data_IF_899952207483
#
_entry.id   IF_899952207483
#
_cell.length_a   1.000
_cell.length_b   1.000
_cell.length_c   1.000
_cell.angle_alpha   90.00
_cell.angle_beta   90.00
_cell.angle_gamma   90.00
#
_symmetry.space_group_name_H-M   'P 1'
#
loop_
_entity.id
_entity.type
_entity.pdbx_description
1 polymer ?
#
# COMPACT_ATOMS: atom_id res chain seq x y z
N UNK A 1 -16.62 14.68 25.42
CA UNK A 1 -18.08 14.91 25.09
C UNK A 1 -18.78 13.67 23.98
N UNK A 2 -19.81 12.87 24.72
CA UNK A 2 -20.11 11.41 23.81
C UNK A 2 -21.56 11.72 22.82
N UNK A 3 -20.94 11.84 21.96
CA UNK A 3 -21.68 11.66 20.78
C UNK A 3 -23.21 10.64 20.45
N UNK A 4 -24.01 10.87 20.77
CA UNK A 4 -25.53 9.99 20.87
C UNK A 4 -25.73 10.06 19.61
N UNK A 5 -25.49 11.02 18.70
CA UNK A 5 -26.35 11.29 17.41
C UNK A 5 -25.68 10.72 16.23
N UNK A 6 -26.59 10.38 15.30
CA UNK A 6 -26.08 10.29 14.16
C UNK A 6 -25.47 11.46 13.34
N UNK A 7 -24.14 10.76 12.63
CA UNK A 7 -23.43 11.24 11.93
C UNK A 7 -23.46 11.00 10.63
N UNK A 8 -23.57 11.84 9.55
CA UNK A 8 -23.63 11.57 7.95
C UNK A 8 -22.10 11.34 7.36
N UNK A 9 -21.32 11.91 8.23
CA UNK A 9 -19.85 11.92 7.58
C UNK A 9 -19.03 12.41 8.43
N UNK A 10 -17.85 11.63 8.66
CA UNK A 10 -16.90 11.81 9.23
C UNK A 10 -15.46 11.42 8.66
N UNK A 11 -14.32 12.15 8.96
CA UNK A 11 -13.21 11.86 8.18
C UNK A 11 -11.78 11.67 9.07
N UNK A 12 -10.96 10.82 9.11
CA UNK A 12 -10.34 10.11 9.61
C UNK A 12 -8.96 9.73 9.08
N UNK A 13 -7.65 9.69 9.92
CA UNK A 13 -6.79 8.83 9.15
C UNK A 13 -6.39 7.84 9.70
N UNK A 14 -6.24 6.50 8.60
CA UNK A 14 -5.83 4.91 9.33
C UNK A 14 -5.24 4.87 10.57
N UNK A 15 -4.35 5.67 11.05
CA UNK A 15 -3.78 5.19 12.44
C UNK A 15 -5.06 5.72 13.52
N UNK A 16 -5.86 6.68 13.06
CA UNK A 16 -6.98 7.04 14.26
C UNK A 16 -8.22 6.09 14.19
N UNK A 17 -8.42 5.18 12.97
CA UNK A 17 -9.37 4.25 13.22
C UNK A 17 -8.90 3.29 13.27
N UNK A 18 -7.49 2.71 13.35
CA UNK A 18 -6.91 1.79 13.80
C UNK A 18 -6.88 1.42 15.58
N UNK A 19 -6.47 3.19 16.15
CA UNK A 19 -6.96 3.13 17.54
C UNK A 19 -8.22 2.62 18.07
N UNK A 20 -9.02 3.58 17.78
CA UNK A 20 -10.49 3.43 18.22
C UNK A 20 -11.11 1.65 17.56
N UNK A 21 -10.56 0.99 16.55
CA UNK A 21 -10.72 0.40 16.57
C UNK A 21 -10.21 -1.22 17.52
N UNK A 22 -9.57 -0.74 18.40
CA UNK A 22 -8.95 -1.25 19.31
C UNK A 22 -9.94 -1.86 20.66
N UNK A 23 -10.69 -0.91 20.55
CA UNK A 23 -11.71 -0.57 21.88
C UNK A 23 -12.90 -0.96 21.34
N UNK A 24 -13.73 -2.44 22.47
CA UNK A 24 -14.96 -2.46 21.92
C UNK A 24 -16.02 -1.41 21.84
N UNK A 25 -15.86 -0.28 22.96
CA UNK A 25 -16.65 0.57 23.57
C UNK A 25 -16.88 1.89 21.83
N UNK A 26 -15.28 1.77 21.43
CA UNK A 26 -15.35 2.76 20.48
C UNK A 26 -16.16 2.61 18.76
N UNK A 27 -15.20 1.05 18.81
CA UNK A 27 -15.84 0.36 17.30
C UNK A 27 -17.20 0.06 17.45
N UNK A 28 -18.09 0.07 18.57
CA UNK A 28 -19.52 -0.03 18.63
C UNK A 28 -19.98 1.40 18.23
N UNK A 29 -19.18 2.44 17.98
CA UNK A 29 -19.59 4.23 17.68
C UNK A 29 -19.21 4.46 16.27
N UNK A 30 -18.63 3.52 16.16
CA UNK A 30 -18.68 3.50 14.28
C UNK A 30 -19.87 3.53 13.42
N UNK A 31 -20.66 3.04 14.51
CA UNK A 31 -22.35 2.41 13.87
C UNK A 31 -23.74 3.56 14.04
N UNK A 32 -23.09 5.11 14.65
CA UNK A 32 -23.59 6.11 14.78
C UNK A 32 -22.94 6.92 13.31
N UNK A 33 -21.89 6.74 12.71
CA UNK A 33 -21.19 7.67 11.62
C UNK A 33 -21.89 6.31 10.08
N UNK A 34 -22.37 7.32 9.71
CA UNK A 34 -23.05 6.52 8.20
C UNK A 34 -21.75 6.46 6.90
N UNK A 35 -20.83 7.31 6.56
CA UNK A 35 -20.21 7.85 5.72
C UNK A 35 -18.31 7.98 6.94
N UNK A 36 -17.68 7.20 6.54
CA UNK A 36 -16.15 7.38 7.09
C UNK A 36 -15.39 7.60 5.94
N UNK A 37 -14.60 8.82 5.58
CA UNK A 37 -13.50 8.95 4.71
C UNK A 37 -12.20 8.55 5.30
N UNK A 38 -11.29 7.58 4.72
CA UNK A 38 -10.40 7.51 5.39
C UNK A 38 -9.31 7.99 4.66
N UNK A 39 -8.15 8.73 5.16
CA UNK A 39 -7.15 9.47 3.98
C UNK A 39 -6.34 10.01 4.57
N UNK A 40 -4.95 10.29 4.26
CA UNK A 40 -3.70 10.78 4.81
C UNK A 40 -2.60 9.80 4.24
N UNK A 41 -3.07 8.63 4.36
CA UNK A 41 -2.03 7.49 4.19
C UNK A 41 -3.04 6.15 3.67
N UNK A 42 -2.65 5.15 2.73
CA UNK A 42 -2.87 4.44 2.81
C UNK A 42 -3.35 3.24 3.89
N UNK A 43 -4.54 3.03 3.24
CA UNK A 43 -5.60 2.04 4.51
C UNK A 43 -4.80 0.36 4.45
N UNK A 44 -4.58 0.39 5.14
CA UNK A 44 -3.74 -1.53 5.32
C UNK A 44 -4.93 -2.68 4.95
N UNK A 45 -4.08 -3.69 4.12
CA UNK A 45 -5.62 -4.36 4.17
C UNK A 45 -5.64 -5.22 5.32
N UNK A 46 -5.39 -5.34 6.46
CA UNK A 46 -5.79 -5.98 7.41
C UNK A 46 -7.01 -4.72 8.14
N UNK A 47 -6.83 -4.08 8.04
CA UNK A 47 -7.53 -2.60 8.72
C UNK A 47 -8.88 -2.64 7.69
N UNK A 48 -8.79 -2.86 6.48
CA UNK A 48 -10.00 -3.38 5.41
C UNK A 48 -10.58 -4.41 5.83
N UNK A 49 -9.99 -5.30 6.40
CA UNK A 49 -10.58 -6.48 6.26
C UNK A 49 -11.62 -6.03 7.95
N UNK A 50 -10.70 -5.13 9.07
CA UNK A 50 -11.69 -5.47 10.33
C UNK A 50 -12.80 -4.20 9.84
N UNK A 51 -12.60 -3.18 9.26
CA UNK A 51 -13.85 -2.05 8.43
C UNK A 51 -15.33 -3.24 7.85
N UNK A 52 -14.82 -4.19 7.23
CA UNK A 52 -16.22 -5.11 6.91
C UNK A 52 -16.78 -5.64 8.27
N UNK A 53 -16.23 -5.47 9.54
CA UNK A 53 -16.95 -5.73 10.41
C UNK A 53 -17.92 -4.91 10.85
N UNK A 54 -17.78 -3.58 10.71
CA UNK A 54 -18.87 -2.20 11.26
C UNK A 54 -19.96 -1.76 10.15
N UNK A 55 -20.85 -1.39 10.43
CA UNK A 55 -22.15 -0.61 9.58
C UNK A 55 -21.62 0.28 9.04
N UNK A 56 -20.61 0.87 8.77
CA UNK A 56 -20.55 2.37 8.26
C UNK A 56 -19.69 2.06 7.35
N UNK A 57 -20.12 2.48 5.95
CA UNK A 57 -19.64 3.08 4.85
C UNK A 57 -18.33 3.65 4.85
N UNK A 58 -17.45 2.89 4.76
CA UNK A 58 -16.43 3.52 4.52
C UNK A 58 -15.13 3.48 2.71
N UNK A 59 -14.56 4.66 3.03
CA UNK A 59 -14.01 5.12 2.06
C UNK A 59 -12.66 5.25 2.21
N UNK A 60 -11.58 4.86 0.86
CA UNK A 60 -10.40 5.16 1.64
C UNK A 60 -10.66 6.46 0.04
N UNK A 61 -9.59 7.66 0.61
CA UNK A 61 -9.72 8.84 -0.61
C UNK A 61 -7.80 8.69 -1.27
N UNK A 62 -8.49 9.28 -2.22
CA UNK A 62 -7.40 9.61 -3.51
C UNK A 62 -7.08 11.40 -3.52
N UNK A 63 -5.46 11.92 -2.95
CA UNK A 63 -5.60 13.27 -3.64
C UNK A 63 -4.19 13.51 -3.03
N UNK A 64 -3.20 14.79 -3.31
CA UNK A 64 -2.04 15.10 -3.06
C UNK A 64 -1.92 16.47 -2.85
N UNK A 65 -1.01 17.05 -2.67
CA UNK A 65 -1.28 18.02 -1.96
C UNK A 65 -1.93 19.36 -2.79
N UNK A 66 -1.02 19.05 -4.12
CA UNK A 66 -1.01 19.57 -5.31
C UNK A 66 -2.80 19.97 -5.93
N UNK A 67 -3.72 18.83 -5.54
CA UNK A 67 -5.06 18.69 -5.33
C UNK A 67 -5.80 19.14 -4.71
N UNK A 68 -5.19 19.93 -3.46
CA UNK A 68 -5.14 20.46 -2.00
C UNK A 68 -5.96 19.44 -1.14
N UNK A 69 -7.04 18.62 -1.70
CA UNK A 69 -8.21 17.97 -1.35
C UNK A 69 -8.24 16.65 -1.88
N UNK A 70 -8.64 15.70 -1.64
CA UNK A 70 -9.04 14.38 -2.43
C UNK A 70 -9.90 14.54 -3.45
N UNK A 71 -9.62 14.07 -4.42
CA UNK A 71 -10.40 14.08 -5.98
C UNK A 71 -11.10 13.02 -6.08
N UNK A 72 -10.91 11.64 -5.63
CA UNK A 72 -11.31 10.76 -5.92
C UNK A 72 -11.70 10.00 -4.52
N UNK A 73 -12.24 8.52 -4.47
CA UNK A 73 -13.09 8.28 -3.22
C UNK A 73 -12.83 6.44 -3.62
N UNK A 74 -12.62 5.73 -3.04
CA UNK A 74 -12.59 4.30 -3.38
C UNK A 74 -13.58 3.89 -2.01
N UNK A 75 -14.58 2.92 -2.56
CA UNK A 75 -15.45 2.30 -1.18
C UNK A 75 -14.55 0.83 -1.14
N UNK A 76 -14.57 0.85 0.38
CA UNK A 76 -13.82 -0.41 0.52
C UNK A 76 -14.82 -1.78 0.58
N UNK A 77 -13.68 -2.76 0.22
CA UNK A 77 -14.80 -4.03 0.27
C UNK A 77 -15.41 -3.90 -0.69
N UNK A 78 -15.55 -3.35 -1.59
CA UNK A 78 -16.41 -3.75 -2.68
C UNK A 78 -15.77 -3.30 -3.96
N UNK A 79 -14.88 -2.08 -3.94
CA UNK A 79 -14.44 -2.09 -5.23
C UNK A 79 -12.81 -1.47 -5.75
N UNK A 80 -11.91 -2.76 -6.33
CA UNK A 80 -10.21 -1.76 -5.89
C UNK A 80 -10.46 -0.65 -6.42
N UNK A 81 -11.13 0.04 -7.63
CA UNK A 81 -10.69 1.54 -8.27
C UNK A 81 -11.54 2.47 -7.50
N UNK A 82 -10.63 3.59 -7.16
CA UNK A 82 -11.12 5.15 -7.28
C UNK A 82 -12.08 5.93 -8.11
N UNK A 83 -12.87 6.19 -7.79
CA UNK A 83 -14.32 6.43 -8.44
C UNK A 83 -13.92 8.52 -8.71
N UNK A 84 -14.02 9.28 -9.48
CA UNK A 84 -13.43 10.94 -9.53
C UNK A 84 -14.32 10.79 -8.63
N UNK A 85 -14.41 12.48 -7.94
CA UNK A 85 -15.25 13.24 -7.56
C UNK A 85 -15.67 14.66 -8.64
N UNK A 86 -17.19 15.17 -8.46
CA UNK A 86 -17.41 16.45 -9.52
C UNK A 86 -17.15 15.68 -11.33
N UNK A 87 -16.25 17.15 -11.61
CA UNK A 87 -16.20 17.40 -12.83
C UNK A 87 -14.20 16.79 -12.75
N UNK A 88 -13.86 16.28 -12.14
CA UNK A 88 -12.30 15.73 -12.14
C UNK A 88 -11.89 14.62 -12.93
N UNK A 89 -10.99 14.58 -13.79
CA UNK A 89 -11.20 13.60 -14.95
C UNK A 89 -9.95 12.70 -15.01
N UNK A 90 -9.23 11.91 -15.73
CA UNK A 90 -8.42 10.86 -15.44
C UNK A 90 -8.39 10.37 -16.70
N UNK A 91 -6.70 10.40 -17.15
CA UNK A 91 -6.19 10.21 -18.20
C UNK A 91 -4.26 9.34 -18.05
N UNK A 92 -3.77 8.53 -18.67
CA UNK A 92 -2.63 8.02 -18.40
C UNK A 92 -1.67 8.85 -19.26
N UNK A 93 -0.25 8.91 -19.20
CA UNK A 93 1.10 9.26 -19.59
C UNK A 93 1.26 7.77 -20.30
N UNK A 94 2.54 7.92 -21.24
CA UNK A 94 3.24 7.16 -21.84
C UNK A 94 3.72 5.97 -21.09
N UNK A 95 4.50 6.31 -19.42
CA UNK A 95 4.90 5.48 -18.76
C UNK A 95 3.72 4.91 -18.04
N UNK A 96 2.73 5.05 -18.35
CA UNK A 96 1.50 4.39 -17.79
C UNK A 96 0.55 5.35 -15.88
N UNK A 97 1.60 6.07 -15.89
CA UNK A 97 1.00 7.38 -14.77
C UNK A 97 -0.49 7.97 -14.96
N UNK A 98 -0.65 8.43 -13.94
CA UNK A 98 -2.00 9.09 -13.98
C UNK A 98 -1.90 10.42 -13.90
N UNK A 99 -2.40 10.99 -15.24
CA UNK A 99 -2.73 12.46 -15.61
C UNK A 99 -3.95 12.96 -14.41
N UNK A 100 -4.33 14.06 -13.97
CA UNK A 100 -5.55 14.30 -13.41
C UNK A 100 -5.91 15.50 -13.38
N UNK A 101 -7.27 15.75 -14.39
CA UNK A 101 -7.56 16.99 -15.08
C UNK A 101 -8.48 17.68 -13.97
N UNK A 102 -8.27 18.38 -13.22
CA UNK A 102 -9.51 18.64 -12.25
C UNK A 102 -9.41 20.67 -12.80
N UNK A 103 -10.72 20.73 -13.34
CA UNK A 103 -11.20 21.75 -14.03
C UNK A 103 -11.17 23.09 -12.77
N UNK A 104 -11.61 22.55 -11.59
CA UNK A 104 -12.00 23.12 -10.74
C UNK A 104 -10.87 24.10 -9.83
N UNK A 105 -9.35 23.81 -10.25
CA UNK A 105 -8.20 24.35 -9.82
C UNK A 105 -7.46 24.80 -10.57
N UNK A 106 -6.92 25.85 -9.96
CA UNK A 106 -5.73 26.88 -10.68
C UNK A 106 -4.73 26.11 -11.66
N UNK A 107 -3.95 25.40 -11.21
CA UNK A 107 -3.12 24.42 -11.81
C UNK A 107 -4.23 22.76 -12.66
N UNK A 108 -4.85 22.97 -13.47
CA UNK A 108 -6.14 22.19 -13.96
C UNK A 108 -5.57 20.69 -14.56
N UNK A 109 -4.36 20.43 -14.44
CA UNK A 109 -3.50 19.52 -15.32
C UNK A 109 -2.50 18.89 -14.70
N UNK A 110 -2.52 18.14 -13.41
CA UNK A 110 -1.28 17.33 -12.99
C UNK A 110 -0.97 16.18 -13.41
N UNK A 111 0.51 15.83 -13.61
CA UNK A 111 0.90 14.49 -13.91
C UNK A 111 1.98 14.11 -12.84
N UNK A 112 1.38 12.63 -12.29
CA UNK A 112 1.78 11.94 -11.42
C UNK A 112 2.67 11.09 -11.75
N UNK A 113 3.50 10.58 -10.35
CA UNK A 113 3.99 9.32 -10.58
C UNK A 113 3.72 8.04 -10.36
N UNK A 114 2.07 8.43 -10.08
CA UNK A 114 1.36 6.89 -9.80
C UNK A 114 1.14 6.22 -10.75
N UNK A 115 1.38 5.19 -10.99
CA UNK A 115 1.28 4.17 -12.05
C UNK A 115 -0.55 3.43 -11.50
N UNK A 116 -1.18 3.48 -12.79
CA UNK A 116 -2.95 3.06 -12.46
C UNK A 116 -3.14 2.30 -13.85
N UNK A 117 -4.38 1.29 -13.50
CA UNK A 117 -5.09 0.82 -14.72
C UNK A 117 -6.27 1.98 -14.77
N UNK A 118 -6.35 2.34 -15.81
CA UNK A 118 -7.67 3.29 -16.24
C UNK A 118 -8.68 2.44 -16.37
N UNK A 119 -9.87 3.09 -16.13
CA UNK A 119 -11.04 2.14 -16.44
C UNK A 119 -12.20 3.60 -16.80
N UNK A 120 -11.95 3.88 -18.16
CA UNK A 120 -12.81 5.26 -18.37
C UNK A 120 -11.75 6.15 -17.75
N UNK A 121 -12.41 7.67 -17.99
CA UNK A 121 -11.82 8.55 -17.51
C UNK A 121 -12.39 9.22 -16.20
N UNK A 122 -13.33 8.21 -15.42
CA UNK A 122 -13.60 9.03 -14.25
C UNK A 122 -13.05 7.69 -13.14
N UNK A 123 -12.60 6.91 -13.74
CA UNK A 123 -12.15 5.52 -12.89
C UNK A 123 -10.61 5.12 -12.84
N UNK A 124 -9.67 4.74 -12.10
CA UNK A 124 -8.64 3.93 -12.07
C UNK A 124 -8.83 3.16 -10.94
N UNK A 125 -7.57 2.09 -10.84
CA UNK A 125 -6.67 1.37 -9.93
C UNK A 125 -5.72 1.56 -9.62
N UNK A 126 -5.68 2.09 -8.32
CA UNK A 126 -3.82 2.36 -8.50
C UNK A 126 -3.00 1.25 -7.68
N UNK A 127 -1.67 1.04 -8.70
CA UNK A 127 -0.83 -0.09 -9.05
C UNK A 127 0.26 0.36 -7.69
N UNK A 128 1.03 1.20 -8.18
CA UNK A 128 1.95 1.47 -7.30
C UNK A 128 2.72 2.56 -7.65
N UNK A 129 4.00 3.34 -7.31
CA UNK A 129 4.52 4.31 -7.56
C UNK A 129 5.74 4.02 -8.50
N UNK A 130 5.35 4.67 -9.75
CA UNK A 130 6.57 4.48 -10.86
C UNK A 130 8.10 4.70 -10.84
N UNK A 131 8.73 5.10 -9.21
CA UNK A 131 9.75 5.58 -8.85
C UNK A 131 10.44 3.71 -8.17
N UNK A 132 9.34 2.78 -8.36
CA UNK A 132 9.46 1.83 -7.51
C UNK A 132 9.44 0.71 -7.96
N UNK A 133 8.96 0.80 -9.38
CA UNK A 133 8.50 -0.45 -10.68
C UNK A 133 9.78 -1.13 -10.34
N UNK A 134 10.02 -2.54 -10.38
CA UNK A 134 10.96 -3.50 -10.49
C UNK A 134 11.01 -4.00 -11.82
N UNK A 135 11.68 -3.81 -12.65
CA UNK A 135 11.91 -4.39 -14.12
C UNK A 135 12.43 -6.21 -14.20
N UNK A 136 11.99 -6.80 -13.67
CA UNK A 136 12.59 -8.21 -13.64
C UNK A 136 11.98 -9.34 -14.56
N UNK A 137 12.89 -9.53 -15.48
CA UNK A 137 12.88 -10.57 -16.34
C UNK A 137 11.94 -10.09 -17.67
N UNK A 138 11.90 -8.59 -17.90
CA UNK A 138 10.85 -8.11 -19.04
C UNK A 138 9.54 -7.33 -18.15
N UNK A 139 9.19 -8.29 -16.95
CA UNK A 139 7.71 -7.62 -15.98
C UNK A 139 7.93 -6.66 -15.55
N UNK A 140 7.12 -5.61 -15.24
CA UNK A 140 7.09 -4.47 -14.56
C UNK A 140 6.05 -5.58 -13.19
N UNK A 141 6.67 -5.29 -12.13
CA UNK A 141 6.37 -5.72 -10.79
C UNK A 141 5.88 -4.26 -9.87
N UNK A 142 5.30 -4.45 -9.23
CA UNK A 142 4.17 -3.15 -8.20
C UNK A 142 4.89 -3.71 -7.06
N UNK A 143 6.16 -3.01 -6.32
CA UNK A 143 6.15 -3.73 -4.58
C UNK A 143 5.37 -3.67 -3.92
N UNK A 144 4.35 -2.54 -4.45
CA UNK A 144 2.85 -2.22 -3.18
C UNK A 144 2.37 -3.00 -3.58
N UNK A 145 1.65 -3.98 -4.08
CA UNK A 145 1.01 -4.88 -4.39
C UNK A 145 1.20 -6.25 -4.10
N UNK A 146 2.55 -6.34 -4.32
CA UNK A 146 3.52 -7.63 -3.75
C UNK A 146 3.47 -7.41 -2.22
N UNK A 147 3.77 -6.31 -1.53
CA UNK A 147 3.54 -5.57 -0.40
C UNK A 147 1.87 -6.08 0.38
N UNK A 148 1.20 -5.79 -0.36
CA UNK A 148 -0.43 -6.24 0.31
C UNK A 148 -0.74 -7.68 0.31
N UNK A 149 0.03 -8.45 -0.85
CA UNK A 149 -0.44 -9.80 -0.45
C UNK A 149 0.37 -10.41 0.68
N UNK A 150 1.28 -9.67 1.24
CA UNK A 150 2.41 -10.21 2.46
C UNK A 150 2.13 -9.50 4.07
N UNK A 151 1.23 -8.63 3.85
CA UNK A 151 1.10 -7.58 4.93
C UNK A 151 0.13 -8.38 5.83
N UNK A 152 -0.51 -9.78 6.06
CA UNK A 152 -0.95 -10.66 7.04
C UNK A 152 -0.39 -11.58 7.26
N UNK A 153 1.46 -12.07 6.43
CA UNK A 153 2.00 -12.99 6.73
C UNK A 153 3.12 -12.56 7.58
N UNK A 154 3.58 -11.52 7.47
CA UNK A 154 4.71 -10.39 7.58
C UNK A 154 4.48 -10.28 9.10
N UNK A 155 4.57 -10.29 10.32
CA UNK A 155 4.71 -9.32 11.53
C UNK A 155 5.85 -8.03 11.45
N UNK A 156 5.59 -6.99 11.56
CA UNK A 156 6.72 -5.78 12.04
C UNK A 156 6.44 -5.14 10.21
N UNK A 157 7.78 -4.15 10.36
CA UNK A 157 7.85 -2.97 8.78
C UNK A 157 8.38 -4.19 7.96
N UNK A 158 8.14 -3.90 6.93
CA UNK A 158 9.08 -4.32 5.65
C UNK A 158 8.62 -4.07 4.17
N UNK A 159 9.71 -4.11 3.32
CA UNK A 159 8.87 -3.37 2.12
C UNK A 159 9.93 -4.30 0.72
N UNK A 160 9.12 -4.27 -0.43
CA UNK A 160 9.42 -5.29 -1.31
C UNK A 160 10.66 -3.98 -2.21
N UNK A 161 11.99 -4.56 -2.53
CA UNK A 161 12.79 -3.53 -3.37
C UNK A 161 13.40 -3.97 -4.62
N UNK A 162 14.82 -3.88 -5.10
CA UNK A 162 15.14 -4.47 -5.78
C UNK A 162 16.62 -4.07 -5.56
N UNK A 163 17.53 -5.24 -6.43
CA UNK A 163 19.13 -4.81 -7.21
C UNK A 163 19.25 -5.24 -8.06
N UNK A 164 20.46 -4.65 -9.27
CA UNK A 164 20.65 -4.98 -10.15
C UNK A 164 21.13 -6.70 -10.49
N UNK A 165 20.95 -7.48 -11.64
CA UNK A 165 20.68 -8.60 -11.84
C UNK A 165 21.18 -8.80 -12.96
N UNK A 166 22.11 -9.72 -13.32
CA UNK A 166 22.72 -10.16 -14.91
C UNK A 166 21.98 -10.51 -15.94
N UNK A 167 20.69 -11.43 -15.13
CA UNK A 167 20.29 -11.91 -15.91
C UNK A 167 18.25 -11.60 -15.98
N UNK A 168 18.10 -10.71 -15.22
CA UNK A 168 16.86 -10.15 -14.81
C UNK A 168 16.50 -9.17 -15.30
N UNK A 169 18.21 -7.99 -15.03
CA UNK A 169 17.88 -7.03 -15.68
C UNK A 169 17.74 -6.17 -13.43
N UNK A 170 16.79 -6.45 -12.90
CA UNK A 170 16.44 -6.84 -11.42
C UNK A 170 15.79 -8.06 -10.97
N UNK A 171 16.41 -7.99 -9.61
CA UNK A 171 15.90 -9.07 -9.19
C UNK A 171 15.43 -8.57 -7.46
N UNK A 172 14.10 -9.19 -7.58
CA UNK A 172 13.18 -9.14 -6.04
C UNK A 172 13.52 -9.28 -5.05
N UNK A 173 13.84 -8.16 -3.99
CA UNK A 173 14.27 -8.01 -2.43
C UNK A 173 13.25 -8.28 -1.50
N UNK A 174 13.10 -8.79 -0.56
CA UNK A 174 11.85 -8.30 0.32
C UNK A 174 13.11 -8.30 1.91
N UNK A 175 13.00 -6.90 2.17
CA UNK A 175 13.18 -5.80 3.62
C UNK A 175 12.31 -6.06 4.45
N UNK A 176 13.06 -7.12 5.67
CA UNK A 176 12.90 -6.66 7.10
C UNK A 176 12.86 -6.01 8.60
N UNK A 177 11.85 -5.55 8.77
CA UNK A 177 12.82 -4.60 9.88
C UNK A 177 12.75 -5.42 10.95
N UNK A 178 13.88 -5.30 11.90
CA UNK A 178 14.09 -6.22 13.24
C UNK A 178 15.36 -7.26 13.49
N UNK A 179 15.46 -7.65 14.53
CA UNK A 179 17.11 -8.05 15.01
C UNK A 179 16.71 -9.77 15.17
N UNK A 180 15.58 -9.97 14.88
CA UNK A 180 14.62 -10.86 15.48
C UNK A 180 15.12 -12.25 14.22
N UNK A 181 15.22 -11.62 13.14
CA UNK A 181 14.88 -12.40 12.13
C UNK A 181 16.51 -13.53 11.94
N UNK A 182 16.24 -14.58 12.08
CA UNK A 182 17.42 -15.67 12.28
C UNK A 182 16.73 -16.47 10.52
N UNK A 183 18.02 -17.70 10.29
CA UNK A 183 18.11 -18.28 9.75
C UNK A 183 16.57 -19.32 9.60
N UNK A 184 16.14 -19.52 10.69
CA UNK A 184 15.06 -20.62 10.92
C UNK A 184 13.81 -19.72 10.61
N UNK A 185 13.87 -18.65 11.37
CA UNK A 185 12.47 -17.65 11.04
C UNK A 185 12.16 -17.36 9.83
N UNK A 186 13.54 -16.93 8.91
CA UNK A 186 13.57 -16.67 7.41
C UNK A 186 12.73 -17.61 6.45
N UNK A 187 13.46 -19.01 6.68
CA UNK A 187 13.01 -20.59 6.30
C UNK A 187 11.16 -20.37 6.46
N UNK A 188 10.86 -20.11 7.58
CA UNK A 188 9.25 -20.94 7.66
C UNK A 188 8.89 -19.39 7.47
N UNK A 189 9.03 -18.16 7.06
CA UNK A 189 8.50 -16.71 5.95
C UNK A 189 8.66 -17.20 4.93
N UNK A 190 9.65 -17.90 4.08
CA UNK A 190 9.43 -18.45 3.18
C UNK A 190 8.79 -19.29 2.93
N UNK A 191 8.16 -20.69 3.43
CA UNK A 191 7.24 -21.38 3.26
C UNK A 191 6.08 -20.69 3.22
N UNK A 192 5.68 -19.99 4.38
CA UNK A 192 4.37 -18.99 4.39
C UNK A 192 4.00 -17.82 2.80
N UNK A 193 5.37 -17.09 2.56
CA UNK A 193 4.94 -16.28 1.23
C UNK A 193 4.82 -16.76 0.23
N UNK A 194 5.58 -17.97 0.25
CA UNK A 194 5.71 -18.73 -1.58
C UNK A 194 4.23 -18.82 -2.50
N UNK A 195 3.33 -19.69 -1.49
CA UNK A 195 1.99 -20.27 -2.18
C UNK A 195 1.41 -18.32 -2.95
N UNK A 196 1.57 -17.43 -2.06
CA UNK A 196 0.75 -16.01 -2.21
C UNK A 196 1.27 -15.58 -3.09
N UNK A 197 2.47 -15.20 -3.91
CA UNK A 197 3.19 -14.87 -4.64
C UNK A 197 3.81 -15.55 -6.24
N UNK A 198 3.40 -14.52 -6.88
CA UNK A 198 3.52 -15.15 -8.45
C UNK A 198 5.38 -15.71 -8.79
N UNK A 199 5.66 -16.67 -9.42
CA UNK A 199 7.39 -16.77 -9.94
C UNK A 199 8.14 -15.79 -10.08
N UNK A 200 7.47 -14.64 -10.31
CA UNK A 200 8.50 -13.25 -10.69
C UNK A 200 8.59 -12.34 -9.41
N UNK A 201 7.52 -12.28 -8.49
CA UNK A 201 7.00 -11.73 -7.74
C UNK A 201 8.22 -12.22 -6.13
N UNK A 202 8.41 -13.86 -6.08
CA UNK A 202 9.45 -14.24 -5.28
C UNK A 202 10.69 -13.38 -5.13
N UNK A 203 10.98 -12.98 -3.86
CA UNK A 203 12.40 -12.42 -3.59
C UNK A 203 13.71 -13.56 -4.03
N UNK A 204 14.24 -13.01 -4.35
CA UNK A 204 15.56 -13.40 -4.67
C UNK A 204 16.35 -13.79 -3.25
N UNK A 205 16.40 -12.58 -2.43
CA UNK A 205 17.15 -12.80 -0.78
C UNK A 205 15.95 -11.84 -0.09
N UNK A 206 16.00 -12.08 1.10
CA UNK A 206 15.46 -11.81 2.69
C UNK A 206 16.76 -10.74 2.83
N UNK A 207 16.72 -9.02 3.45
CA UNK A 207 17.34 -8.35 3.88
C UNK A 207 16.97 -8.13 4.84
N UNK A 208 17.79 -7.90 5.91
CA UNK A 208 17.26 -7.67 7.51
C UNK A 208 18.00 -6.77 7.67
N UNK A 209 17.44 -5.61 8.46
CA UNK A 209 18.02 -4.63 9.16
C UNK A 209 17.30 -4.48 10.14
N UNK A 210 17.64 -4.09 11.08
CA UNK A 210 17.48 -3.42 12.65
C UNK A 210 16.90 -2.48 12.66
N UNK A 211 16.80 -1.45 11.78
CA UNK A 211 15.16 -0.32 12.05
C UNK A 211 15.79 0.20 10.53
N UNK A 212 14.29 0.49 9.79
CA UNK A 212 14.55 1.25 8.80
C UNK A 212 14.88 2.91 8.97
N UNK A 213 15.26 3.47 7.97
CA UNK A 213 15.16 4.61 7.65
C UNK A 213 13.91 5.45 7.75
N UNK A 214 13.78 6.66 8.21
CA UNK A 214 12.06 7.57 8.11
C UNK A 214 12.42 8.76 7.16
N UNK A 215 11.66 9.62 6.56
CA UNK A 215 11.16 10.18 6.31
C UNK A 215 11.05 11.47 7.72
N UNK A 216 11.00 12.61 7.63
CA UNK A 216 10.37 13.85 8.75
C UNK A 216 9.32 13.58 8.91
N UNK A 217 8.19 12.72 7.86
CA UNK A 217 7.04 12.99 7.97
C UNK A 217 6.96 11.25 8.44
N UNK A 218 7.38 10.30 8.84
CA UNK A 218 7.60 8.66 9.39
C UNK A 218 7.42 8.09 8.22
N UNK A 219 7.58 8.29 6.84
CA UNK A 219 7.22 7.60 5.80
C UNK A 219 8.90 6.33 5.77
N UNK A 220 8.71 5.43 5.76
CA UNK A 220 9.85 4.13 5.29
C UNK A 220 10.72 4.76 4.07
N UNK A 221 11.60 5.19 4.09
CA UNK A 221 12.43 5.45 2.75
C UNK A 221 13.39 4.35 2.25
N UNK A 222 12.66 3.45 1.23
CA UNK A 222 12.64 1.76 0.49
C UNK A 222 14.36 2.03 -0.07
N UNK A 223 15.33 2.39 0.80
CA UNK A 223 16.96 2.41 0.88
C UNK A 223 17.15 1.04 1.74
N UNK A 224 18.06 0.56 1.07
CA UNK A 224 18.36 -0.53 1.80
C UNK A 224 19.46 -0.12 2.47
N UNK A 225 19.62 -0.44 3.91
CA UNK A 225 20.95 0.24 4.84
C UNK A 225 22.19 -0.26 4.90
N UNK A 226 22.86 0.41 5.05
CA UNK A 226 24.85 0.13 4.48
C UNK A 226 24.84 -1.58 5.65
N UNK A 227 24.10 -1.28 6.62
CA UNK A 227 24.80 -2.47 7.54
C UNK A 227 23.39 -3.73 7.58
N UNK A 228 22.80 -3.66 6.73
CA UNK A 228 21.94 -5.21 6.29
C UNK A 228 22.66 -6.15 5.98
N UNK A 229 21.93 -7.18 6.59
CA UNK A 229 22.41 -8.82 6.21
C UNK A 229 21.41 -8.88 5.53
N UNK A 230 22.20 -9.59 3.92
CA UNK A 230 21.04 -10.75 3.29
C UNK A 230 21.38 -12.26 3.31
N UNK A 231 20.34 -12.75 3.32
CA UNK A 231 19.78 -14.25 3.40
C UNK A 231 19.26 -14.47 1.73
N UNK A 232 20.01 -15.11 1.08
CA UNK A 232 19.70 -15.60 -0.11
C UNK A 232 18.82 -16.46 -0.08
N UNK A 233 17.27 -16.48 -1.10
CA UNK A 233 16.33 -17.60 -0.88
C UNK A 233 16.74 -18.57 -1.32
N UNK A 234 18.17 -19.31 -2.23
CA UNK A 234 18.52 -20.41 -2.46
C UNK A 234 19.28 -21.32 -1.17
N UNK A 235 19.44 -20.29 -0.52
CA UNK A 235 19.85 -21.09 0.93
C UNK A 235 19.10 -21.50 1.83
N UNK A 236 18.06 -20.66 1.96
CA UNK A 236 16.56 -20.94 2.78
C UNK A 236 16.32 -21.78 2.62
N UNK A 237 16.58 -22.42 1.53
CA UNK A 237 15.41 -23.96 0.82
C UNK A 237 16.18 -25.02 1.60
N UNK A 238 15.48 -25.84 2.25
CA UNK A 238 15.68 -27.33 2.68
C UNK A 238 15.58 -27.87 2.10
N UNK A 239 16.61 -28.74 1.67
CA UNK A 239 16.76 -29.99 0.79
C UNK A 239 15.19 -30.91 0.75
N UNK A 240 14.29 -31.03 -0.08
CA UNK A 240 13.14 -32.06 0.20
C UNK A 240 13.73 -33.48 -0.25
#
# INVERSE_FOLDING_TARGET
EYVDRRIDLAAMVPMQVEESMKSESEKQRFGYIRHLIIGGAPVSVALEERLKKIPTQCYATYGMTETVSHIALKKLNSDPAYFALGEVGFEQDERGCLIINAPHLQARRFVTNDMVRLHGNKRFEWLGRFDYVINSGGIKLFPELIEQKLVRSIPGRFFITSRPDEVLGESVLLALEGAHWDFVSLQLLLRKIRPLLGRFELPKAFVVSPFFRETTSGKVVRTLPENAVFYPVHQLRVSE
#
